data_IF_322249453976
#
_entry.id   IF_322249453976
#
_cell.length_a   1.000
_cell.length_b   1.000
_cell.length_c   1.000
_cell.angle_alpha   90.00
_cell.angle_beta   90.00
_cell.angle_gamma   90.00
#
_symmetry.space_group_name_H-M   'P 1'
#
loop_
_entity.id
_entity.type
_entity.pdbx_description
1 polymer ?
#
# COMPACT_ATOMS: atom_id res chain seq x y z
N UNK A 1 -37.30 -59.88 -3.87
CA UNK A 1 -37.68 -60.72 -2.48
C UNK A 1 -35.87 -61.03 -2.53
N UNK A 2 -35.32 -60.88 -1.52
CA UNK A 2 -33.45 -61.12 -1.02
C UNK A 2 -32.61 -60.41 -1.87
N UNK A 3 -32.18 -59.07 -0.85
CA UNK A 3 -31.38 -58.70 0.45
C UNK A 3 -30.24 -59.44 0.57
N UNK A 4 -29.22 -57.92 0.53
CA UNK A 4 -28.24 -57.96 1.23
C UNK A 4 -27.48 -58.91 1.72
N UNK A 5 -26.04 -58.52 1.29
CA UNK A 5 -24.52 -59.02 1.97
C UNK A 5 -23.51 -58.43 1.36
N UNK A 6 -22.87 -57.34 1.43
CA UNK A 6 -21.44 -56.90 1.11
C UNK A 6 -21.15 -55.77 1.85
N UNK A 7 -21.24 -55.44 3.36
CA UNK A 7 -20.74 -54.05 4.25
C UNK A 7 -19.87 -54.48 5.50
N UNK A 8 -18.94 -55.74 5.37
CA UNK A 8 -18.51 -55.76 6.79
C UNK A 8 -16.74 -55.82 6.70
N UNK A 9 -16.12 -55.28 5.17
CA UNK A 9 -14.78 -55.98 5.54
C UNK A 9 -14.33 -54.21 5.56
N UNK A 10 -14.24 -53.57 5.65
CA UNK A 10 -14.03 -51.66 5.37
C UNK A 10 -13.59 -51.07 6.78
N UNK A 11 -14.53 -51.76 8.20
CA UNK A 11 -13.70 -51.15 9.09
C UNK A 11 -12.38 -51.75 10.42
N UNK A 12 -11.77 -52.55 9.67
CA UNK A 12 -10.52 -52.87 9.84
C UNK A 12 -9.14 -52.06 9.69
N UNK A 13 -9.49 -51.58 9.13
CA UNK A 13 -7.66 -50.51 8.44
C UNK A 13 -7.92 -49.85 9.21
N UNK A 14 -8.64 -48.73 9.96
CA UNK A 14 -8.73 -47.78 10.91
C UNK A 14 -8.00 -47.71 12.47
N UNK A 15 -7.53 -49.00 12.58
CA UNK A 15 -7.30 -49.17 14.53
C UNK A 15 -5.65 -49.03 14.22
N UNK A 16 -4.90 -48.57 13.39
CA UNK A 16 -3.84 -49.14 13.41
C UNK A 16 -2.73 -47.92 13.38
N UNK A 17 -3.04 -46.33 13.43
CA UNK A 17 -2.51 -45.33 13.51
C UNK A 17 -2.52 -44.61 15.28
N UNK A 18 -2.83 -44.97 16.02
CA UNK A 18 -3.26 -44.25 17.56
C UNK A 18 -2.59 -44.97 18.64
N UNK A 19 -1.08 -45.01 18.45
CA UNK A 19 -0.22 -44.86 19.22
C UNK A 19 -0.48 -43.94 19.97
N UNK A 20 -1.46 -43.61 20.60
CA UNK A 20 -1.20 -42.48 21.59
C UNK A 20 0.02 -42.46 22.78
N UNK A 21 1.51 -42.07 22.59
CA UNK A 21 2.84 -42.61 23.05
C UNK A 21 2.48 -41.38 24.51
N UNK A 22 2.30 -42.17 25.65
CA UNK A 22 1.80 -41.52 27.04
C UNK A 22 3.15 -40.56 27.63
N UNK A 23 2.99 -38.82 27.18
CA UNK A 23 3.74 -38.38 27.27
C UNK A 23 3.30 -36.84 27.53
N UNK A 24 3.27 -35.65 28.30
CA UNK A 24 3.69 -34.27 27.69
C UNK A 24 4.73 -34.25 26.87
N UNK A 25 4.33 -33.87 25.04
CA UNK A 25 5.62 -33.80 24.43
C UNK A 25 6.39 -32.73 25.28
N UNK A 26 7.67 -33.27 25.04
CA UNK A 26 8.62 -32.36 25.45
C UNK A 26 9.20 -31.88 24.44
N UNK A 27 9.58 -30.63 24.26
CA UNK A 27 10.00 -29.91 22.92
C UNK A 27 11.28 -30.26 23.47
N UNK A 28 12.04 -31.08 22.00
CA UNK A 28 13.67 -31.60 22.09
C UNK A 28 14.53 -30.55 22.29
N UNK A 29 15.42 -30.02 23.03
CA UNK A 29 16.25 -29.06 23.66
C UNK A 29 17.10 -28.76 22.50
N UNK A 30 17.31 -29.83 22.08
CA UNK A 30 18.38 -29.80 20.33
C UNK A 30 17.15 -29.38 19.25
N UNK A 31 15.92 -29.57 19.48
CA UNK A 31 15.32 -28.58 18.15
C UNK A 31 16.09 -26.98 17.85
N UNK A 32 16.19 -26.65 16.88
CA UNK A 32 17.02 -25.76 16.26
C UNK A 32 16.39 -24.42 16.78
N UNK A 33 16.74 -23.40 17.84
CA UNK A 33 16.33 -22.00 17.98
C UNK A 33 16.18 -21.18 17.29
N UNK A 34 15.18 -20.82 16.58
CA UNK A 34 15.33 -19.67 15.49
C UNK A 34 16.44 -18.45 16.32
N UNK A 35 17.12 -17.65 15.47
CA UNK A 35 17.74 -16.45 16.18
C UNK A 35 16.77 -15.63 15.98
N UNK A 36 16.38 -14.87 16.45
CA UNK A 36 15.98 -13.37 16.36
C UNK A 36 16.31 -12.37 16.02
N UNK A 37 17.75 -12.32 16.86
CA UNK A 37 18.50 -11.17 17.31
C UNK A 37 17.72 -10.10 18.41
N UNK A 38 17.35 -9.40 18.73
CA UNK A 38 16.96 -8.15 19.35
C UNK A 38 15.31 -7.77 18.81
N UNK A 39 14.62 -8.72 17.58
CA UNK A 39 13.56 -8.42 17.31
C UNK A 39 12.25 -8.95 18.17
N UNK A 40 11.27 -8.52 18.43
CA UNK A 40 10.52 -9.01 18.71
C UNK A 40 9.50 -10.07 18.11
N UNK A 41 9.05 -11.34 18.91
CA UNK A 41 8.43 -12.43 18.80
C UNK A 41 7.20 -12.68 18.97
N UNK A 42 6.48 -11.62 19.75
CA UNK A 42 4.73 -11.93 19.97
C UNK A 42 4.54 -10.41 19.36
N UNK A 43 2.76 -10.91 18.87
CA UNK A 43 1.92 -10.01 17.99
C UNK A 43 1.86 -9.02 19.14
N UNK A 44 1.92 -7.48 18.03
CA UNK A 44 1.26 -6.22 18.90
C UNK A 44 0.13 -5.91 18.90
N UNK A 45 -0.21 -4.83 19.70
CA UNK A 45 -1.32 -4.20 19.50
C UNK A 45 -1.08 -3.07 18.68
N UNK A 46 -1.59 -3.03 17.68
CA UNK A 46 -1.48 -1.70 16.66
C UNK A 46 -2.71 -0.56 17.06
N UNK A 47 -2.27 0.49 17.10
CA UNK A 47 -3.23 1.40 17.78
C UNK A 47 -2.32 3.14 17.21
N UNK A 48 -3.50 3.78 16.44
CA UNK A 48 -3.18 5.12 16.11
C UNK A 48 -2.66 5.85 17.52
N UNK A 49 -1.69 6.27 17.76
CA UNK A 49 -0.60 7.15 18.86
C UNK A 49 -0.97 8.56 18.52
N UNK A 50 -0.98 9.02 17.12
CA UNK A 50 -1.08 10.43 17.00
C UNK A 50 -2.45 10.36 15.84
N UNK A 51 -2.60 11.76 15.52
CA UNK A 51 -4.06 11.48 14.49
C UNK A 51 -3.65 11.51 13.29
N UNK A 52 -2.13 11.91 12.84
CA UNK A 52 -1.51 11.52 11.88
C UNK A 52 -2.01 10.15 11.19
N UNK A 53 -0.85 9.54 12.30
CA UNK A 53 -1.33 8.09 12.36
C UNK A 53 -2.56 7.37 11.91
N UNK A 54 -3.59 7.76 12.20
CA UNK A 54 -4.84 7.26 12.01
C UNK A 54 -5.38 7.72 10.54
N UNK A 55 -5.09 9.12 9.95
CA UNK A 55 -5.48 9.55 8.78
C UNK A 55 -4.58 8.97 7.56
N UNK A 56 -3.55 8.54 8.03
CA UNK A 56 -2.67 7.96 7.40
C UNK A 56 -3.43 6.60 6.69
N UNK A 57 -3.70 5.69 7.76
CA UNK A 57 -4.76 4.35 7.60
C UNK A 57 -5.92 4.78 6.79
N UNK A 58 -6.73 5.68 7.07
CA UNK A 58 -7.77 6.51 6.64
C UNK A 58 -7.62 6.53 4.80
N UNK A 59 -6.48 7.24 4.92
CA UNK A 59 -6.02 7.42 3.38
C UNK A 59 -6.04 5.99 2.90
N UNK A 60 -5.27 5.27 2.91
CA UNK A 60 -5.38 4.34 2.33
C UNK A 60 -6.49 3.07 2.14
N UNK A 61 -7.59 3.76 3.45
CA UNK A 61 -9.01 3.16 3.08
C UNK A 61 -9.80 4.13 1.75
N UNK A 62 -9.52 4.72 1.51
CA UNK A 62 -10.08 6.12 0.63
C UNK A 62 -9.45 5.80 -0.63
N UNK A 63 -8.45 5.09 -0.91
CA UNK A 63 -7.73 4.28 -2.14
C UNK A 63 -8.83 4.10 -3.19
N UNK A 64 -9.74 2.95 -2.02
CA UNK A 64 -10.26 2.07 -3.01
C UNK A 64 -11.87 2.93 -3.87
N UNK A 65 -11.61 3.99 -3.18
CA UNK A 65 -12.75 4.78 -3.89
C UNK A 65 -11.81 5.91 -5.16
N UNK A 66 -10.50 5.82 -5.17
CA UNK A 66 -9.74 6.43 -6.08
C UNK A 66 -9.52 5.27 -7.59
N UNK A 67 -10.19 6.41 -8.55
CA UNK A 67 -9.74 5.58 -9.99
C UNK A 67 -8.46 5.93 -10.02
N UNK A 68 -7.54 4.65 -10.62
CA UNK A 68 -6.66 5.01 -11.60
C UNK A 68 -6.15 5.14 -12.84
N UNK A 69 -5.48 5.67 -12.91
CA UNK A 69 -5.57 6.40 -14.00
C UNK A 69 -5.04 5.32 -15.72
N UNK A 70 -4.83 4.46 -15.52
CA UNK A 70 -4.91 3.41 -15.78
C UNK A 70 -6.22 2.65 -15.95
N UNK A 71 -7.18 2.85 -15.20
CA UNK A 71 -8.30 2.77 -15.59
C UNK A 71 -9.24 3.87 -16.85
N UNK A 72 -8.60 4.62 -16.84
CA UNK A 72 -8.67 5.61 -18.07
C UNK A 72 -7.82 6.00 -19.48
N UNK A 73 -6.80 5.52 -19.23
CA UNK A 73 -5.72 5.17 -20.30
C UNK A 73 -4.83 4.21 -19.71
N UNK A 74 -4.92 2.70 -20.22
CA UNK A 74 -4.56 1.46 -19.95
C UNK A 74 -2.83 1.56 -20.21
N UNK A 75 -2.61 2.41 -21.21
CA UNK A 75 -1.24 2.59 -21.62
C UNK A 75 -0.12 3.42 -20.52
N UNK A 76 -0.86 3.81 -19.25
CA UNK A 76 -0.15 4.56 -18.26
C UNK A 76 0.54 3.17 -16.95
N UNK A 77 1.52 2.57 -17.48
CA UNK A 77 1.73 2.06 -16.36
C UNK A 77 3.34 1.89 -15.44
N UNK A 78 3.28 2.72 -15.82
CA UNK A 78 4.85 3.30 -15.08
C UNK A 78 5.19 4.06 -13.99
N UNK A 79 5.84 3.99 -12.57
CA UNK A 79 5.60 5.40 -12.08
C UNK A 79 6.54 6.78 -12.55
N UNK A 80 6.29 7.71 -12.88
CA UNK A 80 7.03 8.79 -13.15
C UNK A 80 8.04 9.02 -12.09
N UNK A 81 9.83 9.10 -12.31
CA UNK A 81 11.44 9.36 -11.64
C UNK A 81 10.96 11.04 -12.07
N UNK A 82 10.79 11.65 -13.52
CA UNK A 82 11.09 12.56 -13.90
C UNK A 82 10.16 13.61 -12.89
N UNK A 83 8.63 13.33 -12.66
CA UNK A 83 7.83 13.81 -11.64
C UNK A 83 7.84 13.15 -10.41
N UNK A 84 8.77 13.85 -9.38
CA UNK A 84 8.67 12.93 -7.85
C UNK A 84 7.52 12.92 -7.04
N UNK A 85 6.39 12.57 -7.55
CA UNK A 85 4.86 12.07 -7.04
C UNK A 85 4.86 10.46 -7.01
N UNK A 86 4.52 9.86 -5.98
CA UNK A 86 4.02 8.49 -6.31
C UNK A 86 2.35 8.48 -5.86
N UNK A 87 2.00 7.28 -5.89
CA UNK A 87 0.57 6.69 -5.41
C UNK A 87 0.59 6.93 -3.57
N UNK A 88 0.04 7.79 -3.15
CA UNK A 88 0.35 7.38 -1.79
C UNK A 88 -0.83 8.04 -0.95
N UNK A 89 -1.30 8.13 0.35
CA UNK A 89 -1.89 8.70 1.04
C UNK A 89 -1.14 9.86 1.57
N UNK A 90 -2.53 10.90 1.82
CA UNK A 90 -2.20 12.59 2.07
C UNK A 90 -2.79 12.47 3.27
N UNK A 91 -1.75 12.79 4.05
CA UNK A 91 -2.00 13.62 5.96
C UNK A 91 -1.81 14.72 6.22
N UNK A 92 -0.97 15.42 5.28
CA UNK A 92 -0.91 16.87 5.17
C UNK A 92 -0.57 17.60 4.08
N UNK A 93 -1.55 19.26 3.80
CA UNK A 93 -1.49 19.56 2.57
C UNK A 93 -0.42 20.15 2.08
N UNK A 94 1.10 20.51 2.80
CA UNK A 94 1.80 20.29 2.09
C UNK A 94 2.76 19.07 1.89
N UNK A 95 1.55 18.09 1.22
CA UNK A 95 2.23 16.94 0.35
C UNK A 95 1.48 17.23 -0.77
N UNK A 96 0.61 18.52 -1.07
CA UNK A 96 -0.07 18.36 -2.22
C UNK A 96 1.29 19.38 -3.19
N UNK A 97 1.85 20.38 -2.45
CA UNK A 97 3.04 20.76 -3.37
C UNK A 97 4.42 20.14 -3.39
N UNK A 98 4.90 20.75 -4.65
CA UNK A 98 6.12 19.95 -4.72
C UNK A 98 7.38 21.30 -4.03
N UNK A 99 8.24 21.05 -2.73
CA UNK A 99 8.93 22.03 -2.48
C UNK A 99 10.69 22.60 -3.13
N UNK A 100 11.22 21.38 -4.30
CA UNK A 100 12.19 21.39 -4.74
C UNK A 100 12.47 22.79 -5.32
N UNK A 101 11.54 23.42 -5.91
CA UNK A 101 11.61 24.90 -6.91
C UNK A 101 10.23 25.65 -6.07
N UNK A 102 10.64 26.69 -5.78
CA UNK A 102 9.58 27.69 -5.83
C UNK A 102 8.77 28.49 -7.02
N UNK A 103 9.31 28.11 -7.95
CA UNK A 103 9.19 28.51 -9.46
C UNK A 103 8.64 27.40 -10.85
N UNK A 104 8.72 26.07 -9.99
CA UNK A 104 8.16 25.02 -10.53
C UNK A 104 7.58 24.02 -10.51
N UNK A 105 6.83 23.92 -9.08
CA UNK A 105 6.18 22.84 -8.32
C UNK A 105 5.75 21.81 -9.17
N UNK A 106 5.72 20.82 -9.48
CA UNK A 106 5.64 19.80 -9.62
C UNK A 106 3.85 19.21 -8.80
N UNK A 107 3.93 19.62 -7.84
CA UNK A 107 2.66 19.64 -7.16
C UNK A 107 0.89 19.96 -7.64
N UNK A 108 -0.12 19.18 -6.76
CA UNK A 108 -1.67 19.64 -7.11
C UNK A 108 -1.73 21.34 -7.50
N UNK A 109 -0.80 21.89 -6.30
CA UNK A 109 -1.67 23.29 -6.07
C UNK A 109 0.15 23.90 -6.13
N UNK A 110 -0.18 25.17 -5.87
CA UNK A 110 0.95 25.99 -5.66
C UNK A 110 1.06 26.22 -4.50
N UNK A 111 2.57 26.77 -4.09
CA UNK A 111 2.61 27.16 -2.21
C UNK A 111 2.12 28.10 -1.54
N UNK A 112 1.08 29.08 -1.97
CA UNK A 112 0.38 29.61 -1.52
C UNK A 112 -0.84 28.82 -1.13
N UNK A 113 -1.68 28.35 -2.45
CA UNK A 113 -2.78 27.52 -1.86
C UNK A 113 -2.73 26.54 -0.93
N UNK A 114 -1.10 25.85 -1.01
CA UNK A 114 -1.03 25.21 0.24
C UNK A 114 -0.81 25.40 1.91
N UNK A 115 -0.46 26.19 1.76
CA UNK A 115 -0.21 27.44 3.00
C UNK A 115 -1.38 27.67 3.56
N UNK A 116 -2.36 28.17 2.42
CA UNK A 116 -3.54 28.76 2.91
C UNK A 116 -4.48 27.34 2.88
N UNK A 117 -4.66 26.40 2.40
CA UNK A 117 -5.18 24.64 2.71
C UNK A 117 -4.64 24.41 4.09
N UNK A 118 -3.98 24.63 5.15
CA UNK A 118 -3.11 24.24 6.40
C UNK A 118 -4.75 24.90 7.23
N UNK A 119 -5.56 25.85 7.30
CA UNK A 119 -6.51 26.54 7.95
C UNK A 119 -7.80 25.83 7.20
N UNK A 120 -7.73 24.71 6.52
CA UNK A 120 -9.56 24.11 6.18
C UNK A 120 -10.06 22.69 6.71
N UNK A 121 -9.00 22.60 8.04
CA UNK A 121 -9.60 21.63 8.56
C UNK A 121 -9.46 19.98 7.44
N UNK A 122 -8.55 19.93 6.82
CA UNK A 122 -7.64 18.91 6.24
C UNK A 122 -8.03 17.65 7.24
N UNK A 123 -8.37 16.84 6.70
CA UNK A 123 -8.32 15.15 7.53
C UNK A 123 -7.19 14.44 6.77
N UNK A 124 -7.25 13.58 5.57
CA UNK A 124 -6.62 13.31 4.39
C UNK A 124 -6.74 12.81 3.17
N UNK A 125 -6.17 12.13 2.40
CA UNK A 125 -6.51 12.01 0.86
C UNK A 125 -5.66 10.54 0.29
N UNK A 126 -5.66 10.58 -0.84
CA UNK A 126 -5.32 9.97 -1.30
C UNK A 126 -5.19 10.24 -2.85
N UNK A 127 -3.91 10.21 -3.42
CA UNK A 127 -3.78 10.32 -4.73
C UNK A 127 -3.11 8.81 -5.85
N UNK A 128 -3.45 8.87 -6.19
CA UNK A 128 -3.14 7.74 -7.52
C UNK A 128 -2.45 8.57 -8.72
N UNK A 129 -1.32 7.73 -9.37
CA UNK A 129 -0.59 8.56 -10.54
C UNK A 129 -0.30 7.25 -11.18
N UNK A 130 0.64 7.57 -12.70
CA UNK A 130 0.59 6.91 -13.83
C UNK A 130 1.05 7.69 -15.12
N UNK A 131 2.43 7.34 -15.54
CA UNK A 131 2.68 7.53 -16.49
C UNK A 131 2.81 6.60 -17.64
N UNK A 132 3.36 7.09 -18.88
CA UNK A 132 3.23 6.41 -19.67
C UNK A 132 4.85 5.78 -20.55
N UNK A 133 6.10 6.40 -19.64
CA UNK A 133 7.45 6.32 -19.12
C UNK A 133 7.44 6.74 -18.06
N UNK A 134 8.65 6.16 -17.78
CA UNK A 134 9.55 6.31 -16.03
C UNK A 134 9.99 8.10 -16.39
N UNK A 135 10.68 8.09 -17.10
CA UNK A 135 12.19 9.15 -16.99
C UNK A 135 11.58 10.29 -17.86
N UNK A 136 10.69 9.67 -19.04
CA UNK A 136 10.26 11.23 -20.05
C UNK A 136 9.25 11.05 -20.62
N UNK A 137 8.14 11.11 -19.19
CA UNK A 137 6.39 10.84 -19.70
C UNK A 137 5.60 11.71 -20.99
N UNK A 138 5.23 11.29 -21.59
CA UNK A 138 4.65 12.10 -22.06
C UNK A 138 3.50 12.04 -22.23
N UNK A 139 2.91 11.59 -21.76
CA UNK A 139 1.57 11.90 -20.05
C UNK A 139 1.96 11.14 -19.18
N UNK A 140 1.58 12.48 -18.13
CA UNK A 140 1.46 11.80 -16.73
C UNK A 140 0.07 12.18 -15.82
N UNK A 141 -0.70 11.38 -15.54
CA UNK A 141 -1.86 11.28 -14.98
C UNK A 141 -2.14 10.96 -13.40
N UNK A 142 -2.77 12.06 -12.96
CA UNK A 142 -2.74 11.99 -11.53
C UNK A 142 -4.43 12.13 -11.37
N UNK A 143 -4.63 10.98 -10.38
CA UNK A 143 -6.25 11.61 -9.61
C UNK A 143 -6.25 11.70 -8.11
N UNK A 144 -7.19 11.76 -7.13
CA UNK A 144 -7.27 11.44 -6.35
C UNK A 144 -8.83 12.21 -5.42
N UNK A 145 -8.57 11.84 -3.77
CA UNK A 145 -9.56 12.16 -3.26
C UNK A 145 -9.28 12.59 -1.64
N UNK A 146 -9.32 14.07 -1.66
CA UNK A 146 -8.95 14.76 -0.39
C UNK A 146 -10.89 14.71 0.31
N UNK A 147 -10.17 14.70 1.96
CA UNK A 147 -11.56 14.85 2.69
C UNK A 147 -11.03 15.92 3.17
N UNK A 148 -11.91 16.50 3.98
CA UNK A 148 -12.08 17.64 5.13
C UNK A 148 -13.38 17.07 6.05
N UNK A 149 -13.09 18.12 7.04
CA UNK A 149 -13.92 17.87 7.95
C UNK A 149 -15.68 17.86 7.54
N UNK A 150 -16.41 18.51 7.00
CA UNK A 150 -17.38 19.20 6.50
C UNK A 150 -17.09 19.22 5.28
N UNK A 151 -18.84 19.13 4.59
CA UNK A 151 -19.22 19.91 3.41
C UNK A 151 -18.63 21.59 3.05
N UNK A 152 -18.75 22.51 4.18
CA UNK A 152 -18.33 23.70 3.77
C UNK A 152 -16.56 23.79 4.24
N UNK A 153 -15.79 23.28 4.83
CA UNK A 153 -14.24 22.73 5.25
C UNK A 153 -14.17 22.73 3.12
N UNK A 154 -14.70 21.23 2.64
CA UNK A 154 -14.39 21.10 1.58
C UNK A 154 -14.64 22.14 0.38
N UNK A 155 -15.72 23.43 0.61
CA UNK A 155 -16.22 24.23 0.11
C UNK A 155 -14.99 25.12 -0.05
N UNK A 156 -14.84 25.46 1.49
CA UNK A 156 -13.81 26.74 1.27
C UNK A 156 -12.02 26.54 0.88
N UNK A 157 -11.88 24.60 0.80
CA UNK A 157 -10.58 24.31 0.02
C UNK A 157 -10.68 24.51 -1.11
N UNK A 158 -11.82 24.45 -1.95
CA UNK A 158 -11.84 24.35 -3.44
C UNK A 158 -12.08 25.75 -3.73
N UNK A 159 -12.54 26.53 -2.90
CA UNK A 159 -12.53 28.34 -3.55
C UNK A 159 -10.60 28.47 -3.21
N UNK A 160 -9.87 27.86 -2.04
CA UNK A 160 -8.63 27.97 -2.22
C UNK A 160 -7.45 27.28 -3.02
N UNK A 161 -8.37 26.35 -3.78
CA UNK A 161 -7.43 25.89 -4.88
C UNK A 161 -7.97 26.21 -6.21
N UNK A 162 -8.79 27.03 -6.35
CA UNK A 162 -9.21 27.43 -7.79
C UNK A 162 -8.37 28.51 -7.90
N UNK A 163 -7.53 28.26 -9.41
CA UNK A 163 -6.63 29.33 -9.82
C UNK A 163 -7.58 30.12 -10.44
N UNK A 164 -7.85 31.54 -9.76
CA UNK A 164 -8.73 32.75 -10.57
C UNK A 164 -8.53 33.56 -11.90
N UNK A 165 -6.78 32.80 -12.16
CA UNK A 165 -6.16 33.43 -13.51
C UNK A 165 -7.01 32.15 -14.24
N UNK A 166 -7.07 31.26 -14.39
CA UNK A 166 -7.24 30.19 -15.63
C UNK A 166 -8.51 30.09 -15.71
N UNK A 167 -8.46 30.45 -17.23
CA UNK A 167 -9.89 30.44 -17.87
C UNK A 167 -10.21 28.44 -17.61
N UNK A 168 -11.93 28.36 -17.36
CA UNK A 168 -11.76 26.96 -17.18
C UNK A 168 -12.43 25.96 -18.85
N UNK A 169 -11.13 25.39 -19.22
CA UNK A 169 -11.65 24.78 -20.67
C UNK A 169 -13.27 23.78 -20.81
N UNK A 170 -13.31 24.39 -21.83
CA UNK A 170 -15.14 23.64 -21.94
C UNK A 170 -15.41 22.38 -21.32
N UNK A 171 -14.60 21.58 -21.56
CA UNK A 171 -14.24 20.10 -21.33
C UNK A 171 -14.32 19.52 -19.69
N UNK A 172 -13.90 20.43 -18.96
CA UNK A 172 -13.46 20.75 -17.77
C UNK A 172 -14.98 21.36 -17.14
N UNK A 173 -15.45 22.35 -18.02
CA UNK A 173 -16.88 23.04 -17.77
C UNK A 173 -18.38 21.68 -17.06
N UNK A 174 -17.93 20.42 -18.26
CA UNK A 174 -19.11 19.54 -18.61
C UNK A 174 -19.25 18.90 -17.15
N UNK A 175 -17.96 19.12 -16.19
CA UNK A 175 -18.21 18.08 -15.04
C UNK A 175 -18.52 18.75 -13.64
N UNK A 176 -19.77 18.68 -13.54
CA UNK A 176 -20.48 19.61 -12.27
C UNK A 176 -19.75 19.92 -11.25
N UNK A 177 -19.64 21.11 -11.39
CA UNK A 177 -18.92 21.70 -9.78
C UNK A 177 -17.41 21.69 -9.83
N UNK A 178 -16.78 21.41 -11.09
CA UNK A 178 -15.33 21.76 -11.48
C UNK A 178 -14.68 23.31 -11.57
N UNK A 179 -13.59 22.95 -11.29
CA UNK A 179 -12.85 24.12 -11.79
C UNK A 179 -11.92 24.09 -11.36
N UNK A 180 -10.76 24.70 -12.59
CA UNK A 180 -9.54 24.66 -13.03
C UNK A 180 -8.41 25.18 -11.06
N UNK A 181 -7.93 24.18 -10.86
CA UNK A 181 -6.73 24.92 -9.30
C UNK A 181 -5.66 24.93 -10.25
N UNK A 182 -5.22 24.50 -11.08
CA UNK A 182 -3.70 24.63 -11.69
C UNK A 182 -3.73 24.49 -13.05
N UNK A 183 -2.92 26.12 -13.94
CA UNK A 183 -2.45 25.55 -15.42
C UNK A 183 -1.56 26.32 -15.76
N UNK A 184 -0.30 25.50 -15.71
CA UNK A 184 0.95 26.18 -16.18
C UNK A 184 1.77 25.14 -16.53
N UNK A 185 3.27 25.78 -17.50
CA UNK A 185 4.19 25.15 -18.25
C UNK A 185 4.60 24.75 -16.91
N UNK A 186 5.36 23.22 -17.46
CA UNK A 186 6.56 22.69 -16.27
C UNK A 186 6.98 21.33 -17.21
N UNK A 187 8.71 22.22 -17.18
CA UNK A 187 9.96 21.69 -18.17
C UNK A 187 9.22 21.25 -19.24
N UNK A 188 8.64 21.81 -20.00
CA UNK A 188 8.31 22.22 -21.59
C UNK A 188 7.39 21.16 -21.78
N UNK A 189 6.47 20.79 -20.79
CA UNK A 189 5.45 20.22 -20.80
C UNK A 189 4.10 21.38 -20.50
N UNK A 190 2.80 21.06 -20.87
CA UNK A 190 1.79 22.25 -19.75
C UNK A 190 1.19 21.01 -19.29
N UNK A 191 1.04 21.39 -17.76
CA UNK A 191 -0.12 21.13 -16.52
C UNK A 191 -1.04 21.61 -16.42
N UNK A 192 -2.14 21.01 -16.19
CA UNK A 192 -3.59 21.11 -16.26
C UNK A 192 -4.05 20.31 -15.06
N UNK A 193 -4.65 20.66 -14.19
CA UNK A 193 -5.39 20.23 -12.65
C UNK A 193 -6.79 21.04 -12.48
N UNK A 194 -7.86 19.77 -12.06
CA UNK A 194 -8.61 20.34 -11.95
C UNK A 194 -9.48 19.52 -10.82
N UNK A 195 -10.60 20.01 -9.81
CA UNK A 195 -10.83 20.00 -8.89
C UNK A 195 -12.52 19.66 -8.73
N UNK A 196 -13.13 18.63 -8.29
CA UNK A 196 -15.28 19.08 -7.82
C UNK A 196 -14.97 18.66 -6.49
N UNK A 197 -16.12 19.37 -5.65
CA UNK A 197 -16.45 18.83 -4.33
C UNK A 197 -17.47 17.32 -4.66
N UNK A 198 -17.57 16.77 -3.78
CA UNK A 198 -18.41 15.58 -3.49
C UNK A 198 -18.70 15.21 -1.93
N UNK A 199 -20.13 16.30 -1.52
CA UNK A 199 -19.87 16.30 0.36
C UNK A 199 -18.82 16.91 0.88
N UNK A 200 -18.06 16.36 1.81
CA UNK A 200 -17.08 16.77 2.29
C UNK A 200 -15.82 16.45 1.64
N UNK A 201 -15.71 16.09 0.44
CA UNK A 201 -14.80 15.33 -0.36
C UNK A 201 -14.04 15.99 -1.44
N UNK A 202 -12.98 16.14 -1.98
CA UNK A 202 -13.04 16.96 -2.90
C UNK A 202 -11.86 16.23 -3.93
N UNK A 203 -12.48 15.76 -4.97
CA UNK A 203 -12.10 15.02 -6.19
C UNK A 203 -11.14 15.95 -7.18
N UNK A 204 -9.79 15.17 -7.07
CA UNK A 204 -8.83 16.20 -7.95
C UNK A 204 -8.45 15.54 -9.07
N UNK A 205 -7.96 16.40 -10.11
CA UNK A 205 -7.49 15.39 -11.36
C UNK A 205 -6.25 16.58 -11.72
N UNK A 206 -5.33 15.37 -12.17
CA UNK A 206 -4.44 16.41 -13.13
C UNK A 206 -3.53 15.68 -14.06
N UNK A 207 -3.65 16.55 -15.33
CA UNK A 207 -2.35 16.00 -16.38
C UNK A 207 -1.38 16.61 -16.88
N UNK A 208 -0.31 16.04 -17.13
CA UNK A 208 1.08 16.91 -17.75
C UNK A 208 1.33 16.37 -18.43
N UNK A 209 1.58 17.08 -19.87
CA UNK A 209 1.60 16.94 -21.33
C UNK A 209 2.50 17.22 -22.23
N UNK A 210 2.92 17.06 -22.92
CA UNK A 210 4.07 17.57 -24.48
C UNK A 210 2.94 18.87 -24.89
N UNK A 211 1.56 17.82 -25.57
CA UNK A 211 1.36 18.73 -26.28
C UNK A 211 -0.05 18.73 -25.47
N UNK A 212 -0.19 20.63 -25.40
CA UNK A 212 -1.32 21.28 -24.49
C UNK A 212 -2.63 20.78 -24.43
N UNK A 213 -2.68 20.86 -25.72
CA UNK A 213 -4.67 20.27 -26.64
C UNK A 213 -5.23 18.88 -25.47
N UNK A 214 -4.47 18.48 -25.41
CA UNK A 214 -4.79 16.94 -24.80
C UNK A 214 -5.27 16.53 -23.22
N UNK A 215 -4.65 17.62 -22.42
CA UNK A 215 -4.88 18.10 -21.35
C UNK A 215 -6.31 18.13 -20.61
N UNK A 216 -7.10 19.11 -21.15
CA UNK A 216 -8.59 19.37 -20.38
C UNK A 216 -9.41 18.25 -20.96
N UNK A 217 -9.50 17.23 -21.74
CA UNK A 217 -9.94 16.12 -22.02
C UNK A 217 -9.72 14.71 -20.60
N UNK A 218 -8.03 14.89 -20.96
CA UNK A 218 -7.61 13.53 -19.70
C UNK A 218 -8.42 13.83 -18.28
N UNK A 219 -8.09 15.13 -18.60
CA UNK A 219 -8.53 16.02 -16.54
C UNK A 219 -9.70 15.61 -16.80
N UNK A 220 -10.50 15.88 -17.67
CA UNK A 220 -11.98 16.07 -17.49
C UNK A 220 -12.92 14.63 -17.49
N UNK A 221 -12.61 13.60 -18.36
CA UNK A 221 -12.82 12.27 -17.92
C UNK A 221 -12.45 11.91 -16.79
N UNK A 222 -10.83 11.70 -16.26
CA UNK A 222 -10.61 11.30 -15.23
C UNK A 222 -10.70 11.90 -13.72
N UNK A 223 -11.59 13.32 -13.66
CA UNK A 223 -12.19 14.15 -12.97
C UNK A 223 -13.72 13.28 -13.06
N UNK A 224 -14.60 13.36 -13.67
CA UNK A 224 -16.11 12.76 -14.19
C UNK A 224 -16.18 11.64 -13.72
N UNK A 225 -15.05 10.64 -13.36
CA UNK A 225 -14.94 9.06 -13.31
C UNK A 225 -14.39 9.20 -11.54
N UNK A 226 -14.01 10.07 -11.35
CA UNK A 226 -13.22 10.31 -10.04
C UNK A 226 -14.42 10.89 -9.22
N UNK A 227 -15.55 11.64 -9.27
CA UNK A 227 -16.21 12.63 -8.75
C UNK A 227 -17.83 10.91 -8.99
N UNK A 228 -17.70 10.32 -9.71
CA UNK A 228 -18.45 9.22 -9.34
C UNK A 228 -18.55 8.27 -8.37
N UNK A 229 -16.96 7.95 -8.92
CA UNK A 229 -16.36 7.11 -7.53
C UNK A 229 -16.32 7.30 -6.46
N UNK A 230 -16.11 9.09 -6.21
CA UNK A 230 -16.00 9.12 -4.45
C UNK A 230 -17.28 8.83 -3.74
N UNK A 231 -18.35 8.73 -4.54
CA UNK A 231 -19.70 8.39 -3.81
C UNK A 231 -19.49 7.14 -3.13
N UNK A 232 -18.75 6.07 -3.41
CA UNK A 232 -18.72 4.69 -3.17
C UNK A 232 -17.90 4.98 -1.76
N UNK A 233 -17.15 6.04 -1.58
CA UNK A 233 -16.39 5.96 -0.28
C UNK A 233 -17.30 5.85 1.26
N UNK A 234 -16.74 4.88 2.17
CA UNK A 234 -17.23 4.97 3.03
C UNK A 234 -16.00 5.27 4.52
N UNK A 235 -16.55 6.25 4.86
CA UNK A 235 -16.29 6.95 5.67
C UNK A 235 -15.45 5.85 7.04
N UNK A 236 -14.25 5.67 7.47
CA UNK A 236 -13.63 4.75 8.57
C UNK A 236 -14.02 5.14 10.04
N UNK A 237 -14.23 6.74 9.97
CA UNK A 237 -14.62 7.03 11.57
C UNK A 237 -15.72 8.61 11.11
N UNK A 238 -16.61 8.70 12.48
CA UNK A 238 -16.92 10.09 12.34
C UNK A 238 -15.68 10.65 12.42
N UNK A 239 -16.76 12.83 12.28
CA UNK A 239 -15.69 13.81 12.36
C UNK A 239 -15.45 13.73 13.85
N UNK A 240 -13.56 13.94 13.62
CA UNK A 240 -12.88 14.46 14.88
C UNK A 240 -12.61 13.37 15.94
N UNK A 241 -12.91 11.87 15.59
CA UNK A 241 -12.71 10.77 16.05
C UNK A 241 -11.74 9.50 15.60
N UNK A 242 -10.55 10.10 15.09
CA UNK A 242 -9.59 9.73 14.74
C UNK A 242 -9.24 8.36 15.13
N UNK A 243 -9.47 7.99 16.66
CA UNK A 243 -9.08 7.00 17.16
C UNK A 243 -9.95 5.79 16.71
N UNK A 244 -11.24 6.00 16.41
CA UNK A 244 -11.97 4.94 15.86
C UNK A 244 -11.57 3.91 14.16
N UNK A 245 -10.63 4.79 13.93
CA UNK A 245 -9.91 4.52 12.14
C UNK A 245 -9.17 3.27 12.94
N UNK A 246 -9.76 1.96 12.59
CA UNK A 246 -8.77 0.74 12.94
C UNK A 246 -7.42 0.50 11.79
N UNK A 247 -6.52 0.90 13.00
CA UNK A 247 -5.30 0.79 12.48
C UNK A 247 -4.71 -1.04 12.18
N UNK A 248 -5.51 -1.81 12.41
CA UNK A 248 -5.25 -3.30 11.92
C UNK A 248 -6.69 -4.02 11.44
N UNK A 249 -6.67 -4.40 10.70
CA UNK A 249 -7.88 -5.11 10.19
C UNK A 249 -7.62 -6.23 9.84
N UNK A 250 -8.31 -6.85 10.47
CA UNK A 250 -8.01 -8.94 10.91
C UNK A 250 -6.89 -9.37 11.27
N UNK A 251 -5.85 -7.90 12.03
CA UNK A 251 -4.88 -8.38 12.69
C UNK A 251 -3.65 -8.53 12.05
N UNK A 252 -3.54 -8.35 10.68
CA UNK A 252 -2.74 -7.98 9.80
C UNK A 252 -1.35 -7.27 10.32
N UNK A 253 -1.07 -6.12 11.00
CA UNK A 253 -0.71 -5.26 11.38
C UNK A 253 -0.08 -5.41 11.87
N UNK A 254 -0.81 -6.52 13.23
CA UNK A 254 -0.26 -7.00 14.46
C UNK A 254 1.01 -8.28 14.40
N UNK A 255 0.37 -8.97 12.66
CA UNK A 255 1.35 -9.38 12.05
C UNK A 255 2.76 -9.00 12.00
N UNK A 256 3.56 -8.01 11.74
CA UNK A 256 4.63 -7.38 11.52
C UNK A 256 4.99 -6.85 12.24
N UNK A 257 6.71 -6.55 12.34
CA UNK A 257 7.71 -6.32 12.61
C UNK A 257 7.07 -4.41 13.38
N UNK A 258 7.59 -3.62 14.37
CA UNK A 258 7.40 -2.44 14.17
C UNK A 258 8.41 -1.54 13.43
N UNK A 259 8.18 -0.24 12.88
CA UNK A 259 9.18 0.64 12.43
C UNK A 259 10.30 1.21 12.96
N UNK A 260 11.15 0.65 12.51
CA UNK A 260 12.44 1.00 13.11
C UNK A 260 12.89 2.47 12.85
N UNK A 261 12.55 3.06 12.61
CA UNK A 261 12.48 4.39 12.37
C UNK A 261 13.52 5.31 13.76
N UNK A 262 15.04 5.71 13.64
CA UNK A 262 15.22 6.91 14.58
C UNK A 262 14.44 8.37 14.47
N UNK A 263 14.07 8.27 15.67
CA UNK A 263 12.69 9.67 15.90
C UNK A 263 13.23 11.09 15.09
N UNK A 264 13.60 11.04 13.89
CA UNK A 264 13.13 12.00 13.26
C UNK A 264 11.82 12.99 12.99
N UNK A 265 11.41 13.99 14.22
CA UNK A 265 9.74 14.18 14.48
C UNK A 265 9.08 14.32 12.48
N UNK A 266 8.64 13.69 12.02
CA UNK A 266 7.94 13.56 11.26
C UNK A 266 7.47 14.97 10.83
N UNK A 267 7.94 15.27 9.61
CA UNK A 267 7.17 16.81 9.29
C UNK A 267 5.84 16.69 8.77
N UNK A 268 4.81 15.92 8.97
CA UNK A 268 4.05 15.21 8.54
C UNK A 268 2.65 14.90 9.91
N UNK A 269 3.53 15.11 11.33
CA UNK A 269 2.99 14.74 12.51
C UNK A 269 2.44 13.32 12.92
N UNK A 270 3.03 12.19 12.04
CA UNK A 270 3.19 10.83 11.95
C UNK A 270 3.88 11.12 13.97
N UNK A 271 3.42 10.05 14.26
CA UNK A 271 4.37 9.52 16.10
C UNK A 271 5.33 8.48 15.42
N UNK A 272 6.42 8.57 16.42
CA UNK A 272 7.65 8.25 16.76
C UNK A 272 7.70 6.14 16.45
N UNK A 273 6.62 5.71 16.20
CA UNK A 273 6.04 3.87 15.90
C UNK A 273 5.44 3.99 14.31
N UNK A 274 5.59 4.76 13.53
CA UNK A 274 4.77 4.85 12.25
C UNK A 274 5.39 6.07 11.68
N UNK A 275 6.13 4.90 10.45
CA UNK A 275 6.86 5.72 9.38
C UNK A 275 5.53 6.27 8.46
N UNK A 276 6.11 6.78 7.22
CA UNK A 276 5.34 7.07 6.43
C UNK A 276 5.07 6.14 5.48
N UNK A 277 4.29 6.15 4.84
CA UNK A 277 3.64 4.57 4.04
C UNK A 277 3.23 2.92 5.37
N UNK A 278 3.55 3.15 6.30
CA UNK A 278 2.85 1.82 7.25
C UNK A 278 1.67 1.93 7.17
N UNK A 279 1.20 1.09 7.34
CA UNK A 279 -0.46 0.78 7.20
C UNK A 279 -0.79 -0.31 6.82
N UNK A 280 -2.10 -0.70 6.49
CA UNK A 280 -2.76 -2.08 6.28
C UNK A 280 -3.28 -1.65 4.42
N UNK A 281 -3.59 -2.37 3.61
CA UNK A 281 -3.89 -2.11 2.27
C UNK A 281 -4.61 -3.44 1.67
N UNK A 282 -5.91 -2.78 0.41
CA UNK A 282 -6.26 -4.13 0.22
C UNK A 282 -5.16 -4.03 -1.18
N UNK A 283 -4.89 -5.22 -2.16
CA UNK A 283 -4.30 -5.70 -3.49
C UNK A 283 -4.53 -4.49 -4.25
N UNK A 284 -5.79 -4.14 -4.62
CA UNK A 284 -5.93 -2.93 -5.54
C UNK A 284 -4.73 -1.96 -5.13
N UNK A 285 -5.35 -1.07 -3.78
CA UNK A 285 -4.17 0.17 -3.26
C UNK A 285 -2.96 -0.51 -3.01
N UNK A 286 -2.54 -1.27 -2.87
CA UNK A 286 -0.95 -1.72 -3.32
C UNK A 286 -0.51 -1.34 -4.42
N UNK A 287 -1.21 -1.72 -5.42
CA UNK A 287 -0.76 -1.74 -6.82
C UNK A 287 -0.74 -0.72 -7.43
N UNK A 288 -1.71 0.44 -6.82
CA UNK A 288 -2.22 1.49 -7.19
C UNK A 288 -0.61 2.59 -6.75
N UNK A 289 -0.37 1.91 -5.44
CA UNK A 289 1.02 2.43 -4.62
C UNK A 289 2.49 1.96 -5.33
N UNK A 290 2.38 0.65 -6.19
CA UNK A 290 3.77 -0.08 -6.67
C UNK A 290 3.72 0.40 -8.31
N UNK A 291 2.49 0.12 -8.99
CA UNK A 291 2.61 0.37 -10.01
C UNK A 291 2.84 -0.87 -10.99
N UNK A 292 3.34 -2.34 -10.01
CA UNK A 292 3.97 -3.52 -10.66
C UNK A 292 2.98 -3.99 -11.01
N UNK A 293 2.99 -4.03 -12.39
CA UNK A 293 1.48 -4.92 -12.90
C UNK A 293 1.62 -6.75 -12.76
N UNK A 294 3.22 -7.02 -12.78
CA UNK A 294 3.52 -8.58 -12.18
C UNK A 294 3.19 -9.32 -11.23
N UNK A 295 3.89 -8.20 -10.34
CA UNK A 295 2.96 -8.51 -8.93
C UNK A 295 1.16 -8.27 -8.31
N UNK A 296 1.14 -7.34 -9.30
CA UNK A 296 -0.65 -7.48 -9.23
C UNK A 296 -1.16 -8.50 -9.46
N UNK A 297 -0.57 -9.42 -10.56
CA UNK A 297 -1.42 -10.21 -11.63
C UNK A 297 -1.21 -11.68 -10.67
N UNK A 298 -0.10 -11.70 -10.28
CA UNK A 298 0.66 -12.71 -9.41
C UNK A 298 -0.11 -12.62 -7.93
N UNK A 299 -0.85 -11.27 -7.40
CA UNK A 299 -1.42 -11.19 -6.13
C UNK A 299 -2.36 -11.72 -6.49
N UNK A 300 -3.66 -10.94 -7.81
CA UNK A 300 -4.70 -11.85 -7.66
C UNK A 300 -4.59 -13.14 -7.87
N UNK A 301 -4.12 -13.81 -8.69
CA UNK A 301 -4.12 -14.94 -9.09
C UNK A 301 -3.83 -15.94 -7.66
N UNK A 302 -3.41 -15.44 -6.95
CA UNK A 302 -2.97 -16.24 -5.55
C UNK A 302 -4.26 -15.72 -4.20
N UNK A 303 -4.50 -14.89 -4.81
CA UNK A 303 -6.18 -14.18 -3.55
C UNK A 303 -5.59 -13.52 -2.85
N UNK A 304 -4.37 -12.91 -2.79
CA UNK A 304 -4.11 -11.91 -1.98
C UNK A 304 -5.10 -10.71 -1.47
N UNK A 305 -5.48 -10.47 -0.45
CA UNK A 305 -6.65 -9.77 -0.10
C UNK A 305 -6.34 -8.55 0.56
N UNK A 306 -5.07 -8.74 1.78
CA UNK A 306 -4.43 -7.60 2.41
C UNK A 306 -3.14 -7.83 2.63
N UNK A 307 -2.83 -6.52 2.60
CA UNK A 307 -0.89 -6.66 2.66
C UNK A 307 -1.14 -5.48 4.24
N UNK A 308 -0.14 -6.06 4.59
CA UNK A 308 0.49 -4.98 5.83
C UNK A 308 1.95 -4.66 5.58
N UNK A 309 2.40 -3.07 6.03
CA UNK A 309 3.29 -2.73 5.47
C UNK A 309 4.18 -1.91 6.57
N UNK A 310 5.32 -2.09 6.86
CA UNK A 310 5.96 -1.26 7.64
C UNK A 310 7.35 -0.81 7.30
N UNK A 311 8.23 -0.21 8.02
CA UNK A 311 9.60 -0.01 7.52
C UNK A 311 10.67 -0.88 7.56
N UNK A 312 9.91 -2.24 8.32
CA UNK A 312 11.02 -3.17 8.32
C UNK A 312 10.41 -4.35 7.51
N UNK A 313 9.29 -4.74 7.86
CA UNK A 313 8.54 -5.91 7.23
C UNK A 313 7.08 -5.45 6.46
N UNK A 314 7.17 -6.43 5.53
CA UNK A 314 5.30 -7.02 5.09
C UNK A 314 5.16 -7.92 4.87
N UNK A 315 3.96 -8.38 5.31
CA UNK A 315 2.72 -9.39 5.13
C UNK A 315 1.75 -9.20 4.54
N UNK A 316 1.60 -10.62 3.80
CA UNK A 316 0.61 -10.83 2.57
C UNK A 316 -0.17 -11.46 3.17
N UNK A 317 -1.81 -11.33 3.29
CA UNK A 317 -2.23 -12.76 3.36
C UNK A 317 -3.48 -12.88 1.92
N UNK A 318 -3.10 -14.24 1.81
CA UNK A 318 -2.97 -15.06 0.57
C UNK A 318 -4.16 -16.11 0.93
N UNK A 319 -5.10 -16.18 0.01
CA UNK A 319 -5.85 -17.29 -0.03
C UNK A 319 -6.04 -18.46 1.11
N UNK A 320 -4.94 -18.87 1.08
CA UNK A 320 -4.74 -20.50 0.94
C UNK A 320 -2.65 -20.97 1.55
N UNK A 321 -2.55 -22.07 2.53
CA UNK A 321 -1.34 -22.23 2.78
C UNK A 321 -0.45 -22.44 0.63
N UNK A 322 -1.67 -23.04 -0.03
CA UNK A 322 -1.10 -23.58 -1.50
C UNK A 322 -0.72 -22.54 -2.19
N UNK A 323 -1.54 -21.35 -2.10
CA UNK A 323 -1.29 -20.22 -2.48
C UNK A 323 0.17 -19.16 -1.92
N UNK A 324 0.46 -19.23 -0.95
CA UNK A 324 1.37 -18.79 -0.27
C UNK A 324 2.79 -19.51 -1.09
N UNK A 325 2.72 -20.78 -0.94
CA UNK A 325 4.11 -21.40 -1.83
C UNK A 325 4.02 -21.01 -2.97
N UNK A 326 2.55 -20.71 -3.76
CA UNK A 326 2.11 -20.70 -5.47
C UNK A 326 3.38 -19.18 -5.73
N UNK A 327 2.91 -18.26 -4.74
CA UNK A 327 3.20 -16.50 -4.74
C UNK A 327 4.68 -16.26 -4.87
N UNK A 328 5.00 -17.27 -3.26
CA UNK A 328 6.25 -17.14 -3.26
C UNK A 328 7.07 -17.62 -4.22
N UNK A 329 6.97 -19.03 -4.98
CA UNK A 329 7.34 -19.62 -6.06
C UNK A 329 7.60 -18.59 -7.44
N UNK A 330 6.39 -17.71 -7.53
CA UNK A 330 5.76 -17.05 -8.59
C UNK A 330 6.74 -15.57 -9.12
N UNK A 331 6.94 -14.93 -7.75
CA UNK A 331 6.82 -13.70 -7.77
C UNK A 331 8.71 -13.53 -8.47
N UNK A 332 8.88 -12.62 -9.33
CA UNK A 332 10.22 -12.56 -9.89
C UNK A 332 11.21 -11.74 -8.61
N UNK A 333 10.47 -10.93 -7.96
CA UNK A 333 11.10 -10.53 -6.35
C UNK A 333 11.56 -11.77 -5.29
N UNK A 334 10.69 -12.72 -5.93
CA UNK A 334 10.98 -14.11 -5.32
C UNK A 334 12.37 -14.30 -6.37
N UNK A 335 13.78 -13.52 -5.77
CA UNK A 335 15.09 -13.93 -6.83
C UNK A 335 15.06 -14.03 -8.25
N UNK A 336 14.85 -13.07 -9.10
CA UNK A 336 15.29 -12.63 -10.04
C UNK A 336 17.04 -12.75 -10.01
N UNK A 337 17.34 -14.13 -10.46
CA UNK A 337 19.10 -14.59 -9.98
C UNK A 337 19.93 -13.89 -11.23
N UNK A 338 19.56 -12.79 -11.05
CA UNK A 338 20.51 -11.82 -11.91
C UNK A 338 21.68 -11.27 -11.03
N UNK A 339 21.80 -11.18 -10.09
CA UNK A 339 23.00 -10.19 -8.78
C UNK A 339 23.31 -11.77 -8.21
N UNK A 340 24.45 -11.91 -8.70
CA UNK A 340 25.96 -13.14 -8.36
C UNK A 340 24.92 -14.40 -7.42
N UNK A 341 25.80 -15.32 -8.04
CA UNK A 341 25.77 -16.58 -6.72
C UNK A 341 25.93 -16.69 -5.80
N UNK A 342 24.90 -16.57 -4.46
CA UNK A 342 25.10 -16.41 -3.46
C UNK A 342 26.96 -16.88 -3.43
N UNK A 343 28.21 -16.31 -2.43
CA UNK A 343 28.94 -16.64 -2.42
C UNK A 343 29.10 -17.75 -1.34
N UNK A 344 28.97 -18.75 -1.76
CA UNK A 344 28.80 -20.02 -1.30
C UNK A 344 27.93 -20.90 -0.02
N UNK A 345 27.42 -19.53 0.34
CA UNK A 345 26.60 -19.95 1.67
C UNK A 345 25.20 -20.34 1.15
N UNK A 346 24.24 -21.14 2.37
CA UNK A 346 23.10 -21.36 2.44
C UNK A 346 22.29 -20.30 2.35
N UNK A 347 21.17 -20.42 1.69
CA UNK A 347 20.22 -18.72 1.57
C UNK A 347 18.97 -18.94 2.13
N UNK A 348 18.89 -20.07 2.96
CA UNK A 348 17.91 -20.45 3.82
C UNK A 348 17.66 -18.80 5.58
N UNK A 349 16.91 -19.83 6.15
CA UNK A 349 17.47 -19.64 7.42
C UNK A 349 16.75 -20.55 8.50
N UNK A 350 18.60 -21.12 8.80
CA UNK A 350 18.56 -21.70 10.17
C UNK A 350 17.40 -22.00 10.94
N UNK A 351 16.91 -23.35 10.88
CA UNK A 351 15.66 -23.87 11.64
C UNK A 351 14.14 -23.85 10.61
N UNK A 352 14.30 -23.31 9.47
CA UNK A 352 13.14 -23.16 9.02
C UNK A 352 12.69 -24.17 7.74
N UNK A 353 12.02 -24.38 7.82
CA UNK A 353 11.43 -25.54 6.91
C UNK A 353 12.09 -25.14 5.23
N UNK A 354 12.94 -25.94 4.84
CA UNK A 354 13.72 -25.83 3.83
C UNK A 354 12.91 -25.43 2.52
N UNK A 355 11.35 -25.64 2.50
CA UNK A 355 10.73 -24.96 1.30
C UNK A 355 9.78 -24.15 1.50
N UNK A 356 10.10 -23.18 2.70
CA UNK A 356 9.07 -22.54 3.69
C UNK A 356 9.89 -20.93 3.35
N UNK A 357 10.73 -20.89 3.19
CA UNK A 357 11.94 -19.41 3.73
C UNK A 357 12.96 -19.50 2.40
N UNK A 358 12.97 -18.45 2.22
CA UNK A 358 14.31 -18.14 1.28
C UNK A 358 14.80 -16.55 1.22
N UNK A 359 16.00 -16.25 1.17
CA UNK A 359 16.59 -14.97 1.16
C UNK A 359 17.51 -15.00 0.20
N UNK A 360 17.52 -13.86 -0.51
CA UNK A 360 18.06 -12.74 -1.90
C UNK A 360 18.81 -11.65 -1.37
N UNK A 361 20.13 -12.03 -1.78
CA UNK A 361 21.00 -10.54 -1.56
C UNK A 361 21.03 -9.59 -2.89
N UNK A 362 20.68 -8.75 -2.77
CA UNK A 362 21.49 -7.49 -3.81
C UNK A 362 22.71 -7.06 -3.42
N UNK A 363 23.00 -5.97 -4.41
CA UNK A 363 24.04 -4.77 -3.86
C UNK A 363 24.33 -4.06 -2.96
N UNK A 364 23.07 -3.72 -2.54
CA UNK A 364 22.73 -2.51 -1.60
C UNK A 364 21.97 -3.46 -0.17
N UNK A 365 21.27 -4.38 -0.37
CA UNK A 365 19.99 -4.85 0.43
C UNK A 365 20.17 -6.38 0.40
N UNK A 366 19.63 -7.27 1.72
CA UNK A 366 19.22 -8.44 1.72
C UNK A 366 17.63 -8.35 1.88
N UNK A 367 16.66 -9.19 1.29
CA UNK A 367 15.27 -9.70 1.52
C UNK A 367 15.40 -10.93 1.68
N UNK A 368 14.71 -11.46 3.07
CA UNK A 368 14.22 -12.85 3.57
C UNK A 368 12.58 -12.97 3.68
N UNK A 369 12.25 -14.03 2.89
CA UNK A 369 10.80 -14.64 3.06
C UNK A 369 10.76 -15.92 3.71
N UNK A 370 9.50 -15.93 5.01
CA UNK A 370 9.23 -16.93 5.04
C UNK A 370 7.44 -16.92 4.82
N UNK A 371 7.09 -18.55 5.09
CA UNK A 371 5.87 -18.71 4.93
C UNK A 371 5.47 -19.09 5.95
N UNK A 372 3.94 -18.98 6.58
CA UNK A 372 3.10 -19.70 8.19
C UNK A 372 1.78 -19.45 7.66
N UNK A 373 1.27 -20.58 7.35
CA UNK A 373 -0.23 -20.68 7.24
C UNK A 373 -0.09 -20.27 5.88
N UNK A 374 -1.47 -19.33 5.62
CA UNK A 374 -1.46 -18.45 4.27
C UNK A 374 -1.31 -17.16 4.24
N UNK A 375 -0.45 -16.95 5.51
CA UNK A 375 0.41 -15.80 5.52
C UNK A 375 1.89 -16.36 5.04
N UNK A 376 2.29 -14.51 3.59
CA UNK A 376 3.69 -14.66 3.34
C UNK A 376 4.26 -13.18 4.24
N UNK A 377 5.22 -13.40 5.09
CA UNK A 377 6.29 -12.40 5.83
C UNK A 377 7.70 -12.47 4.88
N UNK A 378 7.87 -11.05 4.53
CA UNK A 378 9.14 -10.86 4.23
C UNK A 378 10.03 -9.47 4.90
N UNK A 379 11.00 -9.53 4.89
CA UNK A 379 12.19 -8.18 5.37
C UNK A 379 12.99 -8.00 4.65
N UNK A 380 13.77 -6.50 4.91
CA UNK A 380 14.59 -6.71 3.78
C UNK A 380 15.69 -5.54 4.51
N UNK A 381 16.94 -5.90 4.77
CA UNK A 381 17.87 -5.01 5.63
C UNK A 381 19.07 -5.21 4.64
N UNK A 382 19.98 -4.05 5.44
CA UNK A 382 21.16 -4.12 4.62
C UNK A 382 22.14 -5.58 5.01
N UNK A 383 22.51 -5.74 6.00
CA UNK A 383 22.90 -7.33 5.88
C UNK A 383 22.19 -8.92 6.17
N UNK A 384 22.24 -10.08 5.41
CA UNK A 384 21.83 -11.89 5.24
C UNK A 384 21.37 -11.87 6.97
N UNK A 385 22.93 -11.03 7.31
CA UNK A 385 22.55 -11.29 9.70
C UNK A 385 21.06 -11.19 9.43
N UNK A 386 20.79 -9.43 9.57
CA UNK A 386 19.86 -8.88 10.32
C UNK A 386 18.38 -9.64 9.45
N UNK A 387 18.51 -9.44 7.91
CA UNK A 387 17.30 -10.04 7.09
C UNK A 387 16.77 -11.40 7.69
N UNK A 388 17.68 -12.12 8.03
CA UNK A 388 17.10 -13.46 8.15
C UNK A 388 16.72 -13.56 9.55
N UNK A 389 17.34 -12.78 10.86
CA UNK A 389 16.66 -12.41 12.66
C UNK A 389 15.57 -11.55 12.23
N UNK A 390 15.37 -10.85 11.49
CA UNK A 390 14.20 -9.87 11.20
C UNK A 390 12.67 -10.87 10.43
N UNK A 391 13.37 -12.33 9.53
CA UNK A 391 12.32 -13.04 9.31
C UNK A 391 11.71 -14.25 9.94
N UNK A 392 12.71 -14.57 10.64
CA UNK A 392 12.58 -15.52 12.31
C UNK A 392 12.15 -15.09 13.11
N UNK A 393 11.99 -13.66 13.27
CA UNK A 393 11.09 -13.06 14.13
C UNK A 393 9.67 -13.03 14.01
N UNK A 394 9.24 -12.16 12.35
CA UNK A 394 8.52 -12.49 11.73
C UNK A 394 7.61 -13.77 11.49
N UNK A 395 8.42 -14.73 11.54
CA UNK A 395 8.18 -16.65 11.64
C UNK A 395 7.11 -16.44 12.96
N UNK A 396 7.95 -16.56 14.13
CA UNK A 396 7.38 -16.50 15.14
C UNK A 396 6.23 -15.80 15.31
N UNK A 397 6.06 -14.60 15.11
CA UNK A 397 4.83 -13.69 15.40
C UNK A 397 3.78 -14.35 14.96
N UNK A 398 3.91 -14.57 13.38
CA UNK A 398 2.51 -14.83 12.50
C UNK A 398 2.07 -16.58 12.98
N UNK A 399 3.36 -17.07 13.84
CA UNK A 399 3.09 -18.56 14.02
C UNK A 399 2.22 -18.54 15.63
N UNK A 400 2.51 -17.82 16.55
CA UNK A 400 1.73 -17.16 17.82
C UNK A 400 0.49 -16.78 17.13
N UNK A 401 0.71 -15.79 16.12
CA UNK A 401 -1.04 -14.98 15.64
C UNK A 401 -1.79 -16.14 15.26
N UNK A 402 -1.41 -17.32 14.87
CA UNK A 402 -1.98 -18.14 14.23
C UNK A 402 -2.03 -18.81 12.18
N UNK A 403 -1.84 -19.76 11.66
CA UNK A 403 -1.88 -20.12 10.71
C UNK A 403 -3.09 -19.96 9.19
N UNK A 404 -4.04 -19.56 10.55
CA UNK A 404 -5.49 -19.62 9.21
C UNK A 404 -5.73 -18.13 8.48
#
# INVERSE_FOLDING_TARGET
MKRTCAVVALCMLLAGCSTAIPGEPVADPSALKLDTGNYATTPRTVAAIAAADAWQQEGFNMAEAVVAPFDIRPTLTVQSTAIETFSTSIIHPVQMVDFRDERKSDGFLTRDQTLKLLGTSFQTGFLAEAADNATDPAVHLRSGLLRFQDSDAAARALQIMRDSAAETPAEIAKVRGAAVVANYPTFGRTRLAAAAQVGNLIAVSSATTRAATDAPELVSSILEAQVTKATTYRQGAPLGQYRLIPMDKDGIMSRTLPSSVEAEPSVLGLSSRVHFADGYRSTRTHYMMTLDRDWYDKATRNGIDLVAWTSESVVYRVRDRASAYAFANSSPDGVTTTSAPPESGDNRIPGLPRNANVCVHTTTSTGCTAIVGRYLVNSVHKTLQQARQATAALYMINKAAGEN
#
